data_IF_722500832363
#
_entry.id   IF_722500832363
#
_cell.length_a   1.000
_cell.length_b   1.000
_cell.length_c   1.000
_cell.angle_alpha   90.00
_cell.angle_beta   90.00
_cell.angle_gamma   90.00
#
_symmetry.space_group_name_H-M   'P 1'
#
loop_
_entity.id
_entity.type
_entity.pdbx_description
1 polymer ?
#
# COMPACT_ATOMS: atom_id res chain seq x y z
N UNK A 1 -26.64 11.82 34.26
CA UNK A 1 -26.40 10.37 34.35
C UNK A 1 -27.37 9.40 34.21
N UNK A 2 -28.12 8.52 33.69
CA UNK A 2 -26.93 7.72 32.34
C UNK A 2 -28.08 6.84 31.37
N UNK A 3 -28.45 7.15 30.55
CA UNK A 3 -29.29 6.02 29.65
C UNK A 3 -28.67 6.40 28.36
N UNK A 4 -27.65 5.19 28.26
CA UNK A 4 -27.51 4.45 27.12
C UNK A 4 -28.17 2.91 27.62
N UNK A 5 -29.11 2.21 26.88
CA UNK A 5 -29.50 1.10 26.37
C UNK A 5 -29.78 1.11 24.72
N UNK A 6 -29.18 0.82 24.14
CA UNK A 6 -29.84 -0.36 22.87
C UNK A 6 -28.52 -0.31 22.26
N UNK A 7 -27.65 -1.13 22.26
CA UNK A 7 -26.81 -1.99 20.79
C UNK A 7 -27.55 -3.06 20.26
N UNK A 8 -27.72 -2.50 18.83
CA UNK A 8 -28.35 -3.31 17.91
C UNK A 8 -28.04 -4.94 18.58
N UNK A 9 -29.30 -5.73 17.74
CA UNK A 9 -29.04 -7.42 18.19
C UNK A 9 -27.98 -7.95 17.66
N UNK A 10 -27.14 -7.64 16.49
CA UNK A 10 -26.36 -8.55 15.54
C UNK A 10 -25.29 -8.77 16.03
N UNK A 11 -25.02 -9.05 17.66
CA UNK A 11 -24.11 -9.57 17.98
C UNK A 11 -24.08 -10.88 18.86
N UNK A 12 -25.31 -11.56 18.84
CA UNK A 12 -26.03 -12.18 19.75
C UNK A 12 -25.45 -14.25 19.25
N UNK A 13 -24.99 -13.89 17.91
CA UNK A 13 -25.04 -15.31 17.48
C UNK A 13 -23.80 -15.57 16.93
N UNK A 14 -22.95 -16.21 17.66
CA UNK A 14 -21.50 -17.17 17.49
C UNK A 14 -21.26 -17.18 18.85
N UNK A 15 -21.65 -17.92 19.66
CA UNK A 15 -20.56 -18.63 20.96
C UNK A 15 -19.83 -20.00 20.90
N UNK A 16 -20.15 -20.26 19.74
CA UNK A 16 -19.64 -21.96 19.22
C UNK A 16 -19.04 -22.08 18.13
N UNK A 17 -18.06 -21.22 18.16
CA UNK A 17 -16.96 -21.96 16.91
C UNK A 17 -15.80 -22.15 17.24
N UNK A 18 -15.73 -23.25 17.31
CA UNK A 18 -14.12 -24.09 17.36
C UNK A 18 -13.11 -23.25 16.97
N UNK A 19 -11.86 -24.15 18.14
CA UNK A 19 -10.65 -22.88 17.67
C UNK A 19 -9.86 -22.98 16.49
N UNK A 20 -9.79 -21.94 16.08
CA UNK A 20 -9.25 -21.67 14.76
C UNK A 20 -7.89 -22.63 14.53
N UNK A 21 -7.47 -23.59 13.44
CA UNK A 21 -6.28 -24.25 13.52
C UNK A 21 -4.88 -23.04 13.44
N UNK A 22 -3.69 -23.88 13.82
CA UNK A 22 -2.51 -23.32 14.14
C UNK A 22 -2.18 -22.73 12.87
N UNK A 23 -1.62 -21.52 12.79
CA UNK A 23 -1.04 -20.73 11.37
C UNK A 23 -0.09 -21.43 11.31
N UNK A 24 0.54 -22.62 11.99
CA UNK A 24 2.10 -23.59 11.65
C UNK A 24 1.80 -24.43 10.33
N UNK A 25 0.20 -24.43 9.64
CA UNK A 25 0.18 -24.80 8.71
C UNK A 25 0.08 -24.48 7.44
N UNK A 26 -0.12 -23.12 7.59
CA UNK A 26 -0.61 -22.50 5.93
C UNK A 26 0.97 -22.18 5.57
N UNK A 27 1.82 -22.15 6.49
CA UNK A 27 3.30 -21.56 6.41
C UNK A 27 4.09 -22.86 5.17
N UNK A 28 3.70 -24.22 5.23
CA UNK A 28 4.19 -25.20 4.59
C UNK A 28 3.53 -25.72 3.20
N UNK A 29 2.62 -25.38 2.91
CA UNK A 29 1.78 -25.13 1.31
C UNK A 29 2.66 -24.26 0.35
N UNK A 30 3.09 -23.11 0.86
CA UNK A 30 4.04 -21.99 -0.17
C UNK A 30 4.96 -22.18 -0.50
N UNK A 31 5.79 -23.45 0.34
CA UNK A 31 7.37 -23.14 0.65
C UNK A 31 7.46 -24.52 -0.41
N UNK A 32 6.49 -25.12 -1.44
CA UNK A 32 7.37 -26.73 -1.97
C UNK A 32 7.31 -26.35 -3.25
N UNK A 33 6.96 -25.15 -3.87
CA UNK A 33 6.68 -25.25 -5.62
C UNK A 33 8.34 -24.16 -6.26
N UNK A 34 9.16 -24.33 -5.46
CA UNK A 34 10.28 -23.31 -5.94
C UNK A 34 10.96 -24.60 -5.82
N UNK A 35 12.25 -24.73 -7.38
CA UNK A 35 13.21 -25.10 -7.63
C UNK A 35 13.23 -26.86 -8.16
N UNK A 36 12.69 -26.80 -9.12
CA UNK A 36 13.05 -28.14 -9.84
C UNK A 36 13.92 -27.99 -10.67
N UNK A 37 15.52 -27.77 -10.15
CA UNK A 37 16.52 -27.48 -10.55
C UNK A 37 17.33 -28.60 -11.26
N UNK A 38 17.42 -28.64 -12.76
CA UNK A 38 18.01 -29.60 -13.96
C UNK A 38 19.15 -29.08 -13.99
N UNK A 39 20.05 -29.56 -13.70
CA UNK A 39 21.40 -29.25 -14.11
C UNK A 39 22.21 -29.65 -15.55
N UNK A 40 21.28 -30.68 -16.34
CA UNK A 40 21.52 -30.90 -17.73
C UNK A 40 20.75 -29.88 -18.48
N UNK A 41 20.12 -28.57 -18.10
CA UNK A 41 19.73 -27.62 -18.69
C UNK A 41 20.62 -26.70 -18.30
N UNK A 42 21.13 -26.06 -17.45
CA UNK A 42 22.24 -25.62 -16.89
C UNK A 42 23.45 -25.60 -17.69
N UNK A 43 23.91 -26.76 -18.16
CA UNK A 43 25.52 -27.05 -18.38
C UNK A 43 25.50 -26.94 -20.33
N UNK A 44 23.74 -27.57 -21.07
CA UNK A 44 24.02 -27.01 -22.34
C UNK A 44 23.50 -25.25 -22.51
N UNK A 45 23.30 -24.37 -21.62
CA UNK A 45 22.99 -23.25 -21.53
C UNK A 45 24.16 -22.49 -21.92
N UNK A 46 25.00 -23.19 -20.62
CA UNK A 46 26.45 -22.62 -20.52
C UNK A 46 27.28 -22.93 -22.09
N UNK A 47 27.38 -24.07 -22.36
CA UNK A 47 27.60 -24.83 -23.69
C UNK A 47 27.33 -23.45 -25.01
N UNK A 48 26.10 -22.97 -25.24
CA UNK A 48 25.52 -22.44 -26.20
C UNK A 48 25.84 -21.03 -25.51
N UNK A 49 26.42 -20.87 -24.68
CA UNK A 49 26.68 -19.16 -24.18
C UNK A 49 27.80 -19.11 -24.58
N UNK A 50 29.00 -20.04 -24.30
CA UNK A 50 30.26 -19.76 -24.90
C UNK A 50 30.37 -19.86 -26.58
N UNK A 51 29.41 -20.69 -26.69
CA UNK A 51 29.62 -20.04 -28.80
C UNK A 51 29.47 -19.05 -29.11
N UNK A 52 28.43 -18.52 -28.58
CA UNK A 52 27.62 -17.33 -29.46
C UNK A 52 28.23 -16.22 -28.94
N UNK A 53 29.26 -16.06 -27.79
CA UNK A 53 29.74 -15.22 -26.98
C UNK A 53 31.46 -15.30 -26.51
N UNK A 54 32.66 -15.43 -27.34
CA UNK A 54 33.79 -15.95 -26.66
C UNK A 54 34.29 -15.06 -25.67
N UNK A 55 33.92 -15.16 -24.90
CA UNK A 55 34.82 -14.00 -23.87
C UNK A 55 34.26 -13.43 -22.94
N UNK A 56 33.09 -14.44 -22.44
CA UNK A 56 32.16 -14.06 -21.48
C UNK A 56 31.89 -15.03 -20.61
N UNK A 57 32.68 -15.40 -19.58
CA UNK A 57 32.63 -16.05 -18.66
C UNK A 57 31.32 -16.31 -17.94
N UNK A 58 30.79 -17.06 -17.55
CA UNK A 58 29.35 -17.17 -16.49
C UNK A 58 29.91 -16.65 -14.65
N UNK A 59 31.09 -16.95 -14.79
CA UNK A 59 31.65 -16.37 -12.90
C UNK A 59 31.87 -15.04 -12.91
N UNK A 60 32.09 -13.78 -14.37
CA UNK A 60 31.59 -12.73 -14.58
C UNK A 60 29.87 -12.51 -14.33
N UNK A 61 29.17 -13.06 -14.26
CA UNK A 61 27.69 -12.66 -13.78
C UNK A 61 27.51 -13.01 -12.45
N UNK A 62 28.25 -13.70 -11.90
CA UNK A 62 28.31 -13.88 -10.34
C UNK A 62 29.31 -13.09 -9.68
N UNK A 63 30.58 -12.57 -10.78
CA UNK A 63 30.82 -10.90 -9.84
C UNK A 63 30.15 -10.36 -9.87
N UNK A 64 29.21 -10.25 -8.72
CA UNK A 64 28.97 -8.44 -7.87
C UNK A 64 29.54 -7.08 -8.40
N UNK A 65 29.79 -6.78 -9.82
CA UNK A 65 29.82 -5.49 -10.51
C UNK A 65 28.88 -4.83 -11.13
N UNK A 66 27.78 -5.59 -11.41
CA UNK A 66 26.23 -5.00 -12.36
C UNK A 66 25.65 -4.11 -11.12
N UNK A 67 25.90 -3.67 -10.36
CA UNK A 67 25.58 -2.80 -9.25
C UNK A 67 26.16 -1.20 -9.32
N UNK A 68 27.22 -1.27 -10.31
CA UNK A 68 27.35 0.24 -10.04
C UNK A 68 27.01 1.01 -11.16
N UNK A 69 26.89 0.70 -12.31
CA UNK A 69 26.48 1.79 -13.13
C UNK A 69 24.90 1.78 -13.00
N UNK A 70 23.79 1.34 -12.91
CA UNK A 70 23.01 1.61 -12.50
C UNK A 70 22.71 2.69 -10.83
N UNK A 71 23.46 2.59 -10.22
CA UNK A 71 23.85 3.82 -9.40
C UNK A 71 24.04 5.02 -9.87
N UNK A 72 22.82 5.94 -10.55
CA UNK A 72 22.64 7.14 -10.41
C UNK A 72 22.54 7.19 -8.36
N UNK A 73 22.90 7.22 -8.11
CA UNK A 73 23.45 6.74 -6.77
C UNK A 73 22.06 7.25 -5.66
N UNK A 74 21.55 6.10 -5.15
CA UNK A 74 20.48 6.29 -4.54
C UNK A 74 20.70 7.06 -3.49
N UNK A 75 21.45 6.91 -2.32
CA UNK A 75 22.93 8.21 -2.23
C UNK A 75 22.44 9.68 -2.59
N UNK A 76 22.83 9.59 -3.68
CA UNK A 76 22.52 10.77 -4.44
C UNK A 76 21.31 11.74 -4.09
N UNK A 77 20.57 10.77 -5.31
CA UNK A 77 18.97 10.67 -5.26
C UNK A 77 18.07 11.30 -4.15
N UNK A 78 18.92 10.34 -2.50
CA UNK A 78 18.30 10.54 -1.28
C UNK A 78 18.53 12.42 -0.99
N UNK A 79 19.96 12.14 -1.36
CA UNK A 79 20.30 13.68 -0.67
C UNK A 79 19.51 14.71 -1.14
N UNK A 80 19.32 14.58 -2.78
CA UNK A 80 18.74 15.65 -3.30
C UNK A 80 17.30 15.60 -2.64
N UNK A 81 16.65 14.73 -2.59
CA UNK A 81 14.99 14.44 -1.94
C UNK A 81 15.02 15.12 -0.37
N UNK A 82 15.46 14.89 0.40
CA UNK A 82 15.95 15.31 1.75
C UNK A 82 16.29 16.71 1.87
N UNK A 83 17.18 17.17 0.78
CA UNK A 83 17.66 19.14 0.80
C UNK A 83 16.11 19.69 0.14
N UNK A 84 15.42 18.89 -0.74
CA UNK A 84 14.61 19.72 -1.90
C UNK A 84 13.43 19.16 -0.34
N UNK A 85 13.14 18.79 0.55
CA UNK A 85 11.58 18.76 1.02
C UNK A 85 10.62 17.84 0.30
N UNK A 86 11.06 16.70 -0.24
CA UNK A 86 10.08 16.22 -0.98
C UNK A 86 8.04 15.79 -0.43
N UNK A 87 8.33 15.37 0.60
CA UNK A 87 7.15 15.46 1.45
C UNK A 87 6.48 16.47 1.61
N UNK A 88 7.18 17.74 2.29
CA UNK A 88 6.97 19.01 2.37
C UNK A 88 6.22 19.48 1.17
N UNK A 89 6.44 19.43 0.22
CA UNK A 89 6.07 20.03 -0.76
C UNK A 89 4.82 19.17 -1.20
N UNK A 90 4.76 18.11 -1.29
CA UNK A 90 3.37 17.66 -1.15
C UNK A 90 2.47 17.59 -0.23
N UNK A 91 2.37 18.37 0.56
CA UNK A 91 2.01 18.43 2.02
C UNK A 91 1.65 20.02 2.18
N UNK A 92 1.92 20.91 0.96
CA UNK A 92 1.71 22.18 1.04
C UNK A 92 1.63 22.77 -0.50
N UNK A 93 0.61 22.20 -1.00
CA UNK A 93 -0.17 22.66 -2.40
C UNK A 93 -1.66 22.83 -2.07
N UNK A 94 -1.50 23.13 -3.46
CA UNK A 94 -3.35 23.79 -3.70
C UNK A 94 -4.51 22.73 -3.71
N UNK A 95 -4.13 21.73 -3.04
CA UNK A 95 -4.86 20.20 -2.76
C UNK A 95 -4.78 20.16 -1.53
N UNK A 96 -3.77 20.12 -1.08
CA UNK A 96 -3.63 19.91 0.57
C UNK A 96 -4.65 20.50 1.78
N UNK A 97 -5.33 21.77 1.42
CA UNK A 97 -6.80 22.53 2.34
C UNK A 97 -7.97 21.38 2.33
N UNK A 98 -8.21 20.92 0.75
CA UNK A 98 -9.02 19.81 0.72
C UNK A 98 -9.25 19.16 1.04
N UNK A 99 -8.40 18.08 0.72
CA UNK A 99 -7.36 16.60 1.25
C UNK A 99 -7.66 16.96 2.86
N UNK A 100 -6.82 17.92 3.84
CA UNK A 100 -7.05 17.49 4.94
C UNK A 100 -8.16 17.62 5.35
N UNK A 101 -9.26 18.42 5.05
CA UNK A 101 -10.90 18.42 5.34
C UNK A 101 -11.90 17.35 4.71
N UNK A 102 -11.47 16.42 4.12
CA UNK A 102 -11.67 15.21 3.39
C UNK A 102 -13.19 15.81 2.48
N UNK A 103 -12.74 16.75 1.70
CA UNK A 103 -13.38 17.30 0.66
C UNK A 103 -13.20 16.94 -0.47
N UNK A 104 -12.13 15.90 -0.86
CA UNK A 104 -11.39 15.50 -2.45
C UNK A 104 -12.59 14.85 -3.00
N UNK A 105 -13.44 15.55 -3.62
CA UNK A 105 -14.49 14.84 -3.59
C UNK A 105 -14.23 13.87 -4.80
N UNK A 106 -14.44 12.24 -5.44
CA UNK A 106 -13.95 12.04 -6.32
C UNK A 106 -14.47 12.19 -7.64
N UNK A 107 -15.79 12.71 -7.90
CA UNK A 107 -16.78 13.07 -9.08
C UNK A 107 -16.95 14.47 -8.51
N UNK A 108 -16.54 15.75 -9.79
CA UNK A 108 -17.02 16.95 -9.65
C UNK A 108 -18.56 17.08 -10.07
N UNK A 109 -19.42 17.81 -9.40
CA UNK A 109 -20.38 18.11 -9.83
C UNK A 109 -20.99 18.90 -10.95
N UNK A 110 -19.72 19.58 -11.70
CA UNK A 110 -19.74 19.70 -12.73
C UNK A 110 -20.04 19.30 -14.08
N UNK A 111 -18.61 17.81 -13.74
CA UNK A 111 -19.23 16.76 -14.73
C UNK A 111 -19.50 15.44 -14.67
N UNK A 112 -20.36 15.09 -14.43
CA UNK A 112 -20.65 13.96 -13.96
C UNK A 112 -19.86 12.94 -14.76
N UNK A 113 -19.49 11.60 -14.10
CA UNK A 113 -19.01 10.62 -14.71
C UNK A 113 -17.27 10.84 -15.28
N UNK A 114 -16.93 12.32 -14.85
CA UNK A 114 -15.53 12.38 -15.11
C UNK A 114 -14.64 12.52 -13.42
N UNK A 115 -13.59 11.84 -13.27
CA UNK A 115 -12.82 11.91 -11.93
C UNK A 115 -12.34 13.35 -12.36
N UNK A 116 -12.12 13.67 -10.27
CA UNK A 116 -11.66 15.34 -10.50
C UNK A 116 -10.41 15.21 -10.91
N UNK A 117 -9.65 16.35 -10.81
CA UNK A 117 -8.21 16.37 -11.00
C UNK A 117 -7.75 16.57 -9.94
N UNK A 118 -8.26 17.10 -9.09
CA UNK A 118 -8.06 17.46 -7.76
C UNK A 118 -7.60 15.89 -7.24
N UNK A 119 -8.30 14.90 -7.20
CA UNK A 119 -9.12 14.05 -6.48
C UNK A 119 -7.53 12.63 -7.50
N UNK A 120 -7.44 12.80 -8.59
CA UNK A 120 -6.37 12.26 -9.16
C UNK A 120 -4.66 12.86 -8.84
N UNK A 121 -4.60 14.48 -8.76
CA UNK A 121 -3.56 14.61 -8.02
C UNK A 121 -3.23 14.27 -6.47
N UNK A 122 -3.72 14.08 -5.89
CA UNK A 122 -3.75 13.41 -4.44
C UNK A 122 -3.68 12.20 -4.31
N UNK A 123 -4.33 10.84 -5.47
CA UNK A 123 -4.04 9.74 -5.46
C UNK A 123 -2.20 9.71 -5.91
N UNK A 124 -2.17 10.27 -6.93
CA UNK A 124 -0.34 10.78 -7.30
C UNK A 124 0.48 11.15 -6.15
N UNK A 125 0.00 11.89 -5.50
CA UNK A 125 0.65 12.75 -4.20
C UNK A 125 1.29 11.50 -3.32
N UNK A 126 0.01 10.76 -2.94
CA UNK A 126 -0.04 9.63 -2.33
C UNK A 126 1.09 8.34 -2.69
N UNK A 127 1.09 8.37 -3.89
CA UNK A 127 2.09 6.98 -4.49
C UNK A 127 3.17 7.74 -4.96
N UNK A 128 3.39 8.92 -4.89
CA UNK A 128 4.97 9.82 -5.21
C UNK A 128 5.38 9.53 -3.76
N UNK A 129 4.59 9.81 -2.51
CA UNK A 129 5.03 9.77 -1.29
C UNK A 129 5.61 8.37 -0.44
N UNK A 130 4.41 7.19 -1.08
CA UNK A 130 4.56 6.01 -0.63
C UNK A 130 6.33 5.34 -1.10
N UNK A 131 6.36 5.98 -2.60
CA UNK A 131 7.12 5.11 -3.50
C UNK A 131 8.48 5.65 -2.94
N UNK A 132 8.72 6.87 -2.38
CA UNK A 132 10.05 7.71 -1.41
C UNK A 132 10.35 7.37 -0.12
N UNK A 133 8.87 7.02 0.26
CA UNK A 133 9.31 6.47 1.77
C UNK A 133 10.07 4.70 1.54
N UNK A 134 9.40 4.13 0.17
CA UNK A 134 9.57 2.74 -0.18
C UNK A 134 11.34 2.57 -1.12
N UNK A 135 11.19 3.98 -0.96
CA UNK A 135 12.91 3.05 -1.85
C UNK A 135 14.00 3.75 -0.33
N UNK A 136 13.18 5.03 0.47
CA UNK A 136 14.58 4.93 1.71
C UNK A 136 14.16 4.52 2.87
N UNK A 137 14.08 3.29 2.93
CA UNK A 137 13.16 2.72 4.02
C UNK A 137 13.94 2.35 5.29
N UNK A 138 15.44 2.63 5.33
CA UNK A 138 16.55 2.41 6.98
C UNK A 138 16.58 3.72 7.09
N UNK A 139 15.67 4.87 7.08
CA UNK A 139 16.14 6.42 7.63
C UNK A 139 14.90 6.98 8.32
N UNK A 140 14.68 6.74 9.54
CA UNK A 140 14.06 7.47 10.17
C UNK A 140 13.26 8.65 10.43
N UNK A 141 13.95 9.63 9.64
CA UNK A 141 13.48 11.01 8.90
C UNK A 141 12.46 11.08 8.04
N UNK A 142 12.45 9.96 7.41
CA UNK A 142 11.29 10.15 6.35
C UNK A 142 9.75 9.71 7.47
N UNK A 143 10.27 8.50 7.48
CA UNK A 143 9.06 8.10 8.38
C UNK A 143 7.62 8.88 9.41
N UNK A 144 8.99 10.10 9.85
CA UNK A 144 8.08 10.75 10.59
C UNK A 144 7.84 12.12 9.90
N UNK A 145 8.06 12.50 8.80
CA UNK A 145 7.58 13.50 7.98
C UNK A 145 6.77 12.73 7.28
N UNK A 146 6.48 11.40 6.51
CA UNK A 146 5.62 10.64 6.03
C UNK A 146 4.40 10.67 7.03
N UNK A 147 4.73 10.07 8.39
CA UNK A 147 3.49 10.02 9.31
C UNK A 147 2.60 11.44 9.48
N UNK A 148 3.43 12.49 9.88
CA UNK A 148 2.90 14.04 9.43
C UNK A 148 2.20 14.32 8.29
N UNK A 149 2.47 13.60 7.18
CA UNK A 149 1.68 13.93 5.78
C UNK A 149 0.08 13.11 6.03
N UNK A 150 0.03 12.23 6.63
CA UNK A 150 -0.91 11.15 7.06
C UNK A 150 -1.40 11.41 7.92
N UNK A 151 -1.49 12.37 8.96
CA UNK A 151 -1.77 13.30 9.85
C UNK A 151 -2.49 14.42 9.34
N UNK A 152 -2.18 15.28 8.52
CA UNK A 152 -1.97 16.04 7.46
C UNK A 152 -3.67 15.80 6.49
N UNK A 153 -3.40 14.68 5.62
CA UNK A 153 -4.64 13.79 5.07
C UNK A 153 -5.47 12.97 5.54
N UNK A 154 -5.35 12.93 7.58
CA UNK A 154 -5.76 11.50 8.11
C UNK A 154 -7.90 11.85 7.98
N UNK A 155 -8.31 12.84 7.50
CA UNK A 155 -9.57 12.97 7.17
C UNK A 155 -10.29 12.30 5.93
N UNK A 156 -9.31 12.60 5.16
CA UNK A 156 -9.48 12.02 3.81
C UNK A 156 -9.30 10.59 3.58
N UNK A 157 -7.91 10.29 4.09
CA UNK A 157 -7.74 8.56 4.29
C UNK A 157 -8.66 7.69 5.32
N UNK A 158 -9.32 8.40 6.41
CA UNK A 158 -10.54 8.03 7.08
C UNK A 158 -11.23 7.66 5.98
N UNK A 159 -11.66 8.52 5.25
CA UNK A 159 -13.10 8.38 4.55
C UNK A 159 -12.48 7.51 3.28
N UNK A 160 -11.36 7.26 3.22
CA UNK A 160 -11.43 6.26 2.15
C UNK A 160 -11.47 5.14 2.43
N UNK A 161 -10.68 4.50 3.69
CA UNK A 161 -10.08 3.05 4.34
C UNK A 161 -11.88 2.86 5.24
N UNK A 162 -12.98 3.60 5.06
CA UNK A 162 -13.82 3.82 6.05
C UNK A 162 -15.47 3.16 5.29
N UNK A 163 -14.60 2.60 3.78
CA UNK A 163 -15.59 2.15 2.69
C UNK A 163 -16.46 1.11 3.28
N UNK A 164 -17.45 0.67 2.37
CA UNK A 164 -18.85 -0.22 3.58
C UNK A 164 -19.77 -0.40 2.28
N UNK A 165 -19.99 -2.02 2.96
CA UNK A 165 -20.90 -2.70 1.49
C UNK A 165 -22.03 -2.33 1.43
N UNK A 166 -22.71 -1.00 2.11
CA UNK A 166 -24.14 -0.36 1.52
C UNK A 166 -23.69 0.38 1.06
N UNK A 167 -22.12 0.93 0.51
CA UNK A 167 -21.79 2.09 -0.51
C UNK A 167 -21.46 1.98 -1.89
N UNK A 168 -22.06 2.50 -2.71
CA UNK A 168 -21.08 1.97 -3.97
C UNK A 168 -19.99 2.35 -4.34
N UNK A 169 -19.06 1.61 -4.67
CA UNK A 169 -17.70 1.26 -4.65
C UNK A 169 -17.31 1.75 -6.19
N UNK A 170 -16.92 2.68 -6.61
CA UNK A 170 -16.23 3.46 -7.67
C UNK A 170 -14.77 3.39 -8.22
N UNK A 171 -13.98 3.23 -9.62
CA UNK A 171 -12.86 2.57 -9.50
C UNK A 171 -11.77 3.93 -8.93
N UNK A 172 -12.00 5.32 -9.13
CA UNK A 172 -11.75 5.83 -8.36
C UNK A 172 -11.11 5.65 -6.93
N UNK A 173 -12.48 5.65 -6.52
CA UNK A 173 -11.77 4.88 -4.81
C UNK A 173 -11.53 3.72 -4.39
N UNK A 174 -11.58 2.49 -5.27
CA UNK A 174 -10.60 1.74 -5.24
C UNK A 174 -9.27 2.06 -5.44
N UNK A 175 -8.79 2.89 -6.37
CA UNK A 175 -7.39 3.35 -6.68
C UNK A 175 -6.65 4.37 -5.62
N UNK A 176 -7.81 5.14 -4.48
CA UNK A 176 -7.51 6.00 -3.31
C UNK A 176 -7.62 4.68 -1.99
N UNK A 177 -8.23 3.50 -2.22
CA UNK A 177 -7.77 2.72 -1.30
C UNK A 177 -6.91 2.05 -1.10
N UNK A 178 -6.42 2.12 -2.19
CA UNK A 178 -4.68 1.16 -3.04
C UNK A 178 -3.42 1.90 -2.54
N UNK A 179 -4.04 3.15 -3.15
CA UNK A 179 -2.75 4.19 -3.06
C UNK A 179 -2.30 4.08 -1.08
N UNK A 180 -3.66 4.39 -0.62
CA UNK A 180 -3.62 4.61 0.88
C UNK A 180 -2.87 3.09 1.71
N UNK A 181 -3.41 2.25 1.56
CA UNK A 181 -3.17 1.08 1.79
C UNK A 181 -1.34 0.75 1.22
N UNK A 182 -0.98 1.42 0.44
CA UNK A 182 0.21 1.25 -0.19
C UNK A 182 1.43 2.02 0.47
N UNK A 183 0.76 3.30 0.98
CA UNK A 183 1.48 4.08 2.00
C UNK A 183 1.72 3.18 3.40
N UNK A 184 0.72 3.09 4.18
CA UNK A 184 0.56 2.37 4.80
C UNK A 184 1.63 0.43 5.45
N UNK A 185 1.44 0.16 3.78
CA UNK A 185 2.35 -1.02 4.04
C UNK A 185 4.05 -0.13 3.57
N UNK A 186 4.32 0.46 3.29
CA UNK A 186 5.70 1.17 2.81
C UNK A 186 6.10 1.63 4.73
N UNK A 187 5.43 2.44 5.17
CA UNK A 187 5.73 2.69 6.55
C UNK A 187 5.86 1.54 8.03
N UNK A 188 4.80 0.65 7.74
CA UNK A 188 5.13 -0.58 8.50
C UNK A 188 6.45 -1.60 7.91
N UNK A 189 6.57 -1.77 6.49
CA UNK A 189 8.21 -1.94 6.27
C UNK A 189 9.15 -1.13 6.79
N UNK A 190 9.10 0.31 6.67
CA UNK A 190 10.64 1.07 7.16
C UNK A 190 10.43 1.60 8.74
N UNK A 191 9.44 0.86 9.25
CA UNK A 191 9.44 0.87 10.95
C UNK A 191 10.61 -0.70 11.46
N UNK A 192 11.49 -0.53 12.13
CA UNK A 192 12.20 -1.67 12.31
C UNK A 192 11.93 -1.83 13.50
N UNK A 193 11.93 -2.85 14.13
CA UNK A 193 11.53 -3.47 15.68
C UNK A 193 12.80 -2.86 16.18
N UNK A 194 12.71 -1.65 16.68
CA UNK A 194 13.61 -0.82 17.57
C UNK A 194 13.17 -1.12 18.82
N UNK A 195 14.06 -0.99 19.85
CA UNK A 195 14.01 -0.91 21.38
C UNK A 195 13.28 0.22 21.21
N UNK A 196 13.06 1.38 20.76
CA UNK A 196 12.34 2.76 20.80
C UNK A 196 11.53 3.29 19.52
N UNK A 197 10.80 2.66 19.25
CA UNK A 197 9.62 2.76 18.68
C UNK A 197 9.09 4.30 18.44
N UNK A 198 9.41 4.98 17.27
CA UNK A 198 8.73 6.39 17.53
C UNK A 198 7.38 6.27 17.69
N UNK A 199 6.58 7.07 18.95
CA UNK A 199 5.57 6.74 19.17
C UNK A 199 4.41 7.49 18.33
N UNK A 200 4.84 8.48 17.41
CA UNK A 200 3.84 8.54 16.46
C UNK A 200 3.63 7.55 15.02
N UNK A 201 5.01 7.07 14.88
CA UNK A 201 4.29 6.03 13.77
C UNK A 201 3.71 4.42 14.47
N UNK A 202 4.03 4.38 15.86
CA UNK A 202 2.93 3.31 16.16
C UNK A 202 1.78 3.64 16.27
N UNK A 203 0.97 5.15 16.81
CA UNK A 203 -0.08 5.01 16.72
C UNK A 203 -0.68 5.22 15.06
N UNK A 204 0.20 5.82 14.44
CA UNK A 204 -0.22 5.54 13.02
C UNK A 204 -0.74 4.42 12.70
N UNK A 205 0.30 3.28 12.48
CA UNK A 205 0.35 2.08 12.53
C UNK A 205 -1.35 1.29 12.94
N UNK A 206 -1.23 1.56 14.34
CA UNK A 206 -2.38 0.95 15.18
C UNK A 206 -3.60 1.76 14.84
N UNK A 207 -3.45 2.52 14.33
CA UNK A 207 -4.81 3.14 13.99
C UNK A 207 -5.52 2.80 12.81
N UNK A 208 -4.44 2.24 11.46
CA UNK A 208 -4.11 2.23 10.47
C UNK A 208 -4.50 0.47 10.29
N UNK A 209 -4.47 -0.07 11.49
CA UNK A 209 -4.65 -1.67 11.48
C UNK A 209 -6.27 -1.87 11.96
N UNK A 210 -7.00 -0.90 12.40
CA UNK A 210 -8.08 -1.12 12.84
C UNK A 210 -9.06 -0.82 11.42
N UNK A 211 -8.35 0.00 10.54
CA UNK A 211 -9.44 0.26 9.63
C UNK A 211 -9.29 -0.69 8.56
N UNK A 212 -7.66 -1.15 8.28
CA UNK A 212 -7.66 -2.13 7.71
C UNK A 212 -8.03 -3.78 7.44
N UNK A 213 -8.23 -4.06 8.90
CA UNK A 213 -9.30 -5.09 9.64
C UNK A 213 -10.57 -5.10 8.98
N UNK A 214 -11.07 -3.58 9.53
CA UNK A 214 -12.74 -3.74 8.29
C UNK A 214 -12.79 -3.67 7.46
N UNK A 215 -11.24 -2.61 6.87
CA UNK A 215 -11.58 -2.95 4.86
C UNK A 215 -11.40 -4.27 4.80
N UNK A 216 -10.91 -4.71 5.40
CA UNK A 216 -10.84 -6.68 4.61
C UNK A 216 -11.72 -7.41 5.13
N UNK A 217 -12.71 -7.33 6.30
CA UNK A 217 -13.88 -8.08 6.45
C UNK A 217 -14.93 -7.38 5.61
N UNK A 218 -14.78 -6.51 5.36
CA UNK A 218 -15.95 -5.70 4.05
C UNK A 218 -15.71 -6.24 2.71
N UNK A 219 -14.58 -5.93 2.33
CA UNK A 219 -14.09 -6.99 0.63
C UNK A 219 -14.61 -8.14 0.64
N UNK A 220 -13.95 -8.98 2.37
CA UNK A 220 -13.92 -10.22 2.07
C UNK A 220 -15.40 -11.30 1.82
N UNK A 221 -16.35 -10.46 2.59
CA UNK A 221 -18.20 -10.13 2.38
C UNK A 221 -18.44 -9.96 0.85
N UNK A 222 -18.10 -8.68 0.48
CA UNK A 222 -18.51 -8.83 -1.08
C UNK A 222 -18.12 -9.08 -2.01
N UNK A 223 -16.64 -10.10 -1.98
CA UNK A 223 -16.45 -11.18 -2.97
C UNK A 223 -16.98 -12.10 -2.56
N UNK A 224 -17.37 -13.00 -1.60
CA UNK A 224 -18.07 -14.01 -1.15
C UNK A 224 -19.56 -13.60 -1.57
N UNK A 225 -19.80 -12.63 -2.35
CA UNK A 225 -21.21 -12.73 -2.50
C UNK A 225 -21.08 -11.86 -3.75
N UNK A 226 -20.80 -12.63 -5.18
CA UNK A 226 -20.97 -12.07 -6.64
C UNK A 226 -22.03 -11.23 -6.88
N UNK A 227 -23.02 -11.23 -6.61
CA UNK A 227 -24.61 -10.41 -7.30
C UNK A 227 -24.85 -9.02 -6.61
N UNK A 228 -24.04 -9.22 -5.00
CA UNK A 228 -23.58 -7.69 -4.26
C UNK A 228 -22.62 -7.16 -4.67
N UNK A 229 -21.36 -7.53 -5.50
CA UNK A 229 -20.62 -6.62 -5.67
C UNK A 229 -21.10 -6.34 -7.35
N UNK A 230 -21.73 -6.95 -7.91
CA UNK A 230 -22.10 -6.19 -9.83
C UNK A 230 -23.14 -5.23 -8.98
N UNK A 231 -23.83 -5.41 -7.87
CA UNK A 231 -24.67 -4.40 -7.63
C UNK A 231 -24.26 -2.69 -7.01
N UNK A 232 -22.77 -2.75 -6.72
CA UNK A 232 -21.89 -1.88 -5.64
C UNK A 232 -21.13 -1.29 -6.81
N UNK A 233 -20.26 -1.84 -8.16
CA UNK A 233 -19.56 -1.06 -9.16
C UNK A 233 -20.59 -0.42 -9.53
N UNK A 234 -20.72 1.16 -9.61
CA UNK A 234 -20.46 2.37 -10.34
C UNK A 234 -19.57 2.48 -10.96
N UNK A 235 -20.31 2.77 -12.65
CA UNK A 235 -19.06 2.28 -13.65
C UNK A 235 -18.57 4.04 -13.80
N UNK A 236 -17.30 4.64 -13.63
CA UNK A 236 -16.64 6.07 -13.55
C UNK A 236 -16.52 5.83 -14.99
N UNK A 237 -17.16 5.51 -16.27
CA UNK A 237 -17.01 5.74 -17.59
C UNK A 237 -16.74 7.17 -17.40
N UNK A 238 -15.53 7.65 -18.05
CA UNK A 238 -15.25 9.13 -18.83
C UNK A 238 -13.31 8.88 -18.89
N UNK A 239 -13.02 7.46 -19.52
CA UNK A 239 -11.51 7.42 -19.71
C UNK A 239 -11.21 7.48 -21.50
#
# INVERSE_FOLDING_TARGET
MGRYRELCPFFRARADLEKPPSYSKLALSFKAESTSYDPGLHDKLAAQFEQDFPGLFLHQLQSQDLSDDLTFSLDLLRSRLQYEGVISAYSNNGISLAASSGLNDVTLRERPGARSPAHKAYCSSIAVVSAVVSALRRHHFFDAEACEFVQLYGKQIVRALSWSVSDPITLPLLDEIEQVVNLFYALAESAPPTAYPNPVVVKVLRVSTTYALTLLQQLNYALMHPNHIASLLEPVTAE
#
